data_IF_717166441654
#
_entry.id   IF_717166441654
#
_cell.length_a   1.000
_cell.length_b   1.000
_cell.length_c   1.000
_cell.angle_alpha   90.00
_cell.angle_beta   90.00
_cell.angle_gamma   90.00
#
_symmetry.space_group_name_H-M   'P 1'
#
loop_
_entity.id
_entity.type
_entity.pdbx_description
1 polymer ?
#
# COMPACT_ATOMS: atom_id res chain seq x y z
N UNK A 1 -5.60 4.60 19.90
CA UNK A 1 -5.63 4.44 18.11
C UNK A 1 -4.46 4.12 18.17
N UNK A 2 -3.83 2.93 17.49
CA UNK A 2 -2.55 2.50 17.18
C UNK A 2 -2.77 3.12 15.99
N UNK A 3 -1.40 3.68 15.27
CA UNK A 3 -1.12 4.39 14.17
C UNK A 3 -0.01 3.54 13.50
N UNK A 4 0.06 3.90 12.02
CA UNK A 4 1.28 3.20 11.81
C UNK A 4 1.68 3.59 10.13
N UNK A 5 2.98 3.31 9.96
CA UNK A 5 3.25 3.12 8.84
C UNK A 5 3.43 4.86 7.92
N UNK A 6 3.52 5.24 8.52
CA UNK A 6 4.02 7.24 7.86
C UNK A 6 4.42 7.01 6.39
N UNK A 7 4.21 7.40 5.37
CA UNK A 7 4.23 7.53 4.38
C UNK A 7 4.35 8.99 4.06
N UNK A 8 5.35 9.43 3.19
CA UNK A 8 5.65 10.74 2.90
C UNK A 8 6.06 11.32 1.43
N UNK A 9 5.22 12.11 1.21
CA UNK A 9 5.60 13.24 -0.27
C UNK A 9 5.89 14.73 -0.08
N UNK A 10 6.78 14.83 -0.49
CA UNK A 10 6.56 16.72 -0.94
C UNK A 10 6.63 16.74 -2.48
N UNK A 11 5.08 17.48 -2.50
CA UNK A 11 4.56 17.83 -3.68
C UNK A 11 3.80 19.29 -3.92
N UNK A 12 4.05 20.28 -4.87
CA UNK A 12 3.81 21.54 -5.02
C UNK A 12 3.93 22.39 -3.67
N UNK A 13 4.94 22.30 -3.37
CA UNK A 13 5.61 22.85 -2.65
C UNK A 13 5.22 22.74 -1.00
N UNK A 14 4.72 21.26 -0.38
CA UNK A 14 4.27 21.31 0.64
C UNK A 14 4.74 19.44 0.92
N UNK A 15 4.56 19.03 2.10
CA UNK A 15 4.76 18.01 2.55
C UNK A 15 3.68 17.50 2.89
N UNK A 16 3.18 16.06 2.44
CA UNK A 16 1.92 15.21 2.42
C UNK A 16 2.62 13.95 3.40
N UNK A 17 1.90 13.37 4.49
CA UNK A 17 2.20 12.52 5.33
C UNK A 17 0.73 11.78 5.35
N UNK A 18 0.61 10.56 5.06
CA UNK A 18 -0.32 10.03 5.27
C UNK A 18 0.05 8.57 5.97
N UNK A 19 -1.11 7.31 7.61
CA UNK A 19 -0.71 6.89 8.15
C UNK A 19 -1.63 5.98 8.30
N UNK A 20 -1.83 4.95 8.56
CA UNK A 20 -2.54 3.62 9.08
C UNK A 20 -3.00 4.18 10.27
N UNK A 21 -4.77 4.01 10.84
CA UNK A 21 -4.66 4.44 11.96
C UNK A 21 -6.00 3.14 12.72
N UNK A 22 -5.89 2.60 13.47
CA UNK A 22 -6.19 1.69 13.93
C UNK A 22 -7.29 1.79 15.46
N UNK A 23 -8.16 1.05 15.62
CA UNK A 23 -9.16 1.28 17.17
C UNK A 23 -8.12 1.12 18.21
N UNK A 24 -7.49 -0.12 18.04
CA UNK A 24 -6.66 -0.42 19.62
C UNK A 24 -4.72 -0.84 18.45
N UNK A 25 -5.24 -2.05 17.97
CA UNK A 25 -3.20 -2.26 17.28
C UNK A 25 -3.76 -3.11 16.00
N UNK A 26 -2.40 -3.64 15.06
CA UNK A 26 -2.52 -3.47 13.78
C UNK A 26 -3.31 -5.07 13.48
N UNK A 27 -4.16 -5.08 12.64
CA UNK A 27 -5.21 -5.83 12.39
C UNK A 27 -6.16 -5.84 12.86
N UNK A 28 -6.47 -4.84 13.60
CA UNK A 28 -8.42 -5.02 14.48
C UNK A 28 -8.72 -3.33 13.53
N UNK A 29 -10.17 -4.05 13.42
CA UNK A 29 -11.08 -3.62 12.14
C UNK A 29 -12.10 -2.49 13.30
N UNK A 30 -11.74 -1.15 12.94
CA UNK A 30 -11.94 -0.89 11.19
C UNK A 30 -10.75 -0.06 11.61
N UNK A 31 -10.25 -0.18 10.14
CA UNK A 31 -9.05 0.30 10.11
C UNK A 31 -9.23 1.56 8.74
N UNK A 32 -8.78 2.90 8.98
CA UNK A 32 -8.79 3.87 7.64
C UNK A 32 -6.94 4.77 8.00
N UNK A 33 -7.10 5.24 6.96
CA UNK A 33 -6.24 6.30 6.40
C UNK A 33 -6.17 7.56 6.85
N UNK A 34 -5.57 7.88 7.47
CA UNK A 34 -5.38 9.86 7.98
C UNK A 34 -4.02 10.39 7.09
N UNK A 35 -4.39 11.86 6.98
CA UNK A 35 -3.57 12.33 6.26
C UNK A 35 -3.51 13.91 7.08
N UNK A 36 -1.95 14.12 6.87
CA UNK A 36 -1.73 15.40 6.98
C UNK A 36 -1.47 16.31 6.24
N UNK A 37 -0.87 17.86 6.21
CA UNK A 37 -0.32 18.51 5.40
C UNK A 37 0.60 19.60 6.01
N UNK A 38 1.88 19.56 5.47
CA UNK A 38 2.57 20.94 6.30
C UNK A 38 3.66 21.58 5.38
N UNK A 39 3.76 22.69 5.43
CA UNK A 39 4.45 23.75 4.74
C UNK A 39 6.14 23.57 4.75
N UNK A 40 6.65 23.38 6.23
CA UNK A 40 7.75 23.37 6.69
C UNK A 40 8.43 21.93 7.21
N UNK A 41 7.73 20.92 6.87
CA UNK A 41 7.96 19.88 7.94
C UNK A 41 7.67 19.33 9.49
N UNK A 42 7.23 20.75 9.61
CA UNK A 42 7.38 20.85 11.70
C UNK A 42 5.77 21.07 11.92
N UNK A 43 4.94 21.78 11.25
CA UNK A 43 3.68 22.14 11.88
C UNK A 43 2.46 21.65 10.74
N UNK A 44 2.09 20.52 11.31
CA UNK A 44 1.28 19.75 10.97
C UNK A 44 -0.21 19.86 10.79
N UNK A 45 -1.11 20.05 10.10
CA UNK A 45 -2.40 20.12 9.74
C UNK A 45 -3.03 19.52 10.56
N UNK A 46 -4.17 19.48 10.92
CA UNK A 46 -5.07 18.23 11.95
C UNK A 46 -5.23 17.06 10.25
N UNK A 47 -5.21 15.96 11.25
CA UNK A 47 -5.78 14.88 10.40
C UNK A 47 -6.95 15.00 9.75
N UNK A 48 -7.20 14.48 8.60
CA UNK A 48 -8.29 14.25 7.47
C UNK A 48 -8.18 12.77 7.36
N UNK A 49 -9.64 12.23 7.22
CA UNK A 49 -9.82 10.72 6.63
C UNK A 49 -9.54 10.72 4.90
N UNK A 50 -8.25 10.15 4.55
CA UNK A 50 -7.16 10.21 3.19
C UNK A 50 -8.37 9.04 2.31
N UNK A 51 -8.34 7.55 3.26
CA UNK A 51 -9.32 6.36 2.94
C UNK A 51 -10.17 6.11 4.21
N UNK A 52 -11.36 5.90 3.96
CA UNK A 52 -12.46 5.91 5.09
C UNK A 52 -12.46 4.27 5.39
N UNK A 53 -13.02 4.33 6.72
CA UNK A 53 -13.61 2.53 6.69
C UNK A 53 -14.09 2.01 5.86
N UNK A 54 -13.92 0.83 5.09
CA UNK A 54 -14.83 0.68 4.13
C UNK A 54 -15.32 -1.01 5.19
N UNK A 55 -16.68 -1.58 4.35
CA UNK A 55 -17.23 -2.42 4.42
C UNK A 55 -17.03 -3.59 3.49
N UNK A 56 -16.69 -5.04 3.83
CA UNK A 56 -15.98 -6.37 3.42
C UNK A 56 -17.55 -6.67 2.94
N UNK A 57 -17.64 -6.80 1.43
CA UNK A 57 -18.70 -7.29 0.58
C UNK A 57 -19.29 -8.46 1.10
N UNK A 58 -20.83 -8.63 1.16
CA UNK A 58 -21.53 -9.72 1.81
C UNK A 58 -21.05 -10.87 1.10
N UNK A 59 -20.93 -11.70 1.75
CA UNK A 59 -20.53 -13.21 0.97
C UNK A 59 -19.10 -13.63 0.92
N UNK A 60 -18.22 -12.72 1.40
CA UNK A 60 -16.65 -12.91 1.15
C UNK A 60 -16.43 -13.76 2.08
N UNK A 61 -15.40 -14.99 1.69
CA UNK A 61 -14.59 -16.01 2.54
C UNK A 61 -12.99 -15.83 2.11
N UNK A 62 -12.73 -15.85 3.00
CA UNK A 62 -11.09 -15.48 2.88
C UNK A 62 -10.39 -17.61 3.39
N UNK A 63 -10.01 -17.57 1.80
CA UNK A 63 -9.97 -19.15 1.00
C UNK A 63 -8.59 -20.00 1.99
N UNK A 64 -7.76 -18.93 2.56
CA UNK A 64 -6.67 -19.80 3.41
C UNK A 64 -6.60 -19.51 4.50
N UNK A 65 -7.36 -18.55 5.18
CA UNK A 65 -7.14 -18.68 6.95
C UNK A 65 -8.46 -19.31 7.33
N UNK A 66 -8.43 -19.70 8.64
CA UNK A 66 -9.58 -20.21 9.61
C UNK A 66 -9.49 -19.39 10.48
N UNK A 67 -10.16 -18.89 11.24
CA UNK A 67 -10.47 -17.88 11.85
C UNK A 67 -10.31 -18.94 13.47
N UNK A 68 -9.78 -18.36 14.54
CA UNK A 68 -9.44 -19.34 16.18
C UNK A 68 -10.36 -18.64 16.69
N UNK A 69 -11.39 -18.59 17.19
CA UNK A 69 -12.27 -18.31 18.31
C UNK A 69 -11.15 -17.62 19.45
N UNK A 70 -10.31 -18.08 20.04
CA UNK A 70 -9.80 -17.79 20.90
C UNK A 70 -9.01 -16.59 21.24
N UNK A 71 -8.29 -16.31 19.41
CA UNK A 71 -8.07 -15.34 19.13
C UNK A 71 -8.49 -14.13 18.82
N UNK A 72 -9.88 -14.39 18.34
CA UNK A 72 -10.63 -12.92 18.03
C UNK A 72 -10.89 -12.04 19.02
N UNK A 73 -10.84 -10.57 18.83
CA UNK A 73 -11.84 -9.62 19.45
C UNK A 73 -13.25 -9.97 18.87
N UNK A 74 -14.31 -10.11 20.12
CA UNK A 74 -15.40 -10.50 20.03
C UNK A 74 -16.24 -9.81 19.21
N UNK A 75 -16.12 -8.62 19.35
CA UNK A 75 -17.00 -7.62 19.00
C UNK A 75 -16.77 -6.76 17.41
N UNK A 76 -15.50 -6.47 17.13
CA UNK A 76 -15.29 -6.35 16.18
C UNK A 76 -15.36 -7.53 14.86
N UNK A 77 -14.52 -8.64 15.08
CA UNK A 77 -14.91 -9.25 14.13
C UNK A 77 -16.19 -10.21 13.97
N UNK A 78 -16.95 -9.99 14.96
CA UNK A 78 -18.20 -10.24 14.28
C UNK A 78 -19.13 -9.61 13.84
N UNK A 79 -18.63 -8.26 13.40
CA UNK A 79 -19.71 -7.09 12.99
C UNK A 79 -20.18 -7.28 12.02
N UNK A 80 -21.47 -7.27 11.54
CA UNK A 80 -21.59 -7.25 10.28
C UNK A 80 -22.75 -6.21 9.79
N UNK A 81 -22.25 -5.60 8.34
CA UNK A 81 -20.57 -6.13 7.58
C UNK A 81 -19.51 -6.02 8.90
N UNK A 82 -18.39 -6.89 8.61
CA UNK A 82 -17.55 -7.35 8.81
C UNK A 82 -16.72 -5.44 7.91
N UNK A 83 -15.81 -5.00 8.58
CA UNK A 83 -14.78 -3.74 8.53
C UNK A 83 -13.49 -4.27 7.90
N UNK A 84 -13.45 -4.34 6.82
CA UNK A 84 -11.93 -3.95 6.21
C UNK A 84 -10.83 -3.27 7.07
N UNK A 85 -9.32 -3.75 6.86
CA UNK A 85 -8.21 -3.67 7.29
C UNK A 85 -7.42 -2.68 6.19
N UNK A 86 -7.25 -1.33 6.14
CA UNK A 86 -6.61 -0.25 5.68
C UNK A 86 -5.10 -1.18 6.14
N UNK A 87 -4.24 -1.58 5.31
CA UNK A 87 -2.88 -2.48 5.96
C UNK A 87 -1.99 -2.57 5.22
N UNK A 88 -0.83 -2.03 5.38
CA UNK A 88 0.76 -2.20 4.84
C UNK A 88 0.63 -1.43 3.30
N UNK A 89 1.58 -0.74 2.45
CA UNK A 89 2.40 -0.44 1.69
C UNK A 89 1.08 0.36 1.02
N UNK A 90 0.83 1.43 1.95
CA UNK A 90 0.05 3.14 1.38
C UNK A 90 1.41 3.50 1.38
N UNK A 91 1.19 4.56 0.07
CA UNK A 91 2.03 5.03 -0.20
C UNK A 91 1.48 6.51 -1.56
N UNK A 92 2.57 6.85 -1.85
CA UNK A 92 2.21 8.24 -2.63
C UNK A 92 2.61 7.93 -4.35
N UNK A 93 2.22 8.71 -5.01
CA UNK A 93 2.84 8.70 -6.34
C UNK A 93 2.74 10.06 -7.02
N UNK A 94 3.43 10.59 -7.00
CA UNK A 94 3.42 12.03 -8.51
C UNK A 94 3.57 10.98 -9.97
N UNK A 95 2.32 11.57 -10.79
CA UNK A 95 2.34 11.05 -11.90
C UNK A 95 3.60 11.90 -13.11
N UNK A 96 3.63 11.74 -14.34
CA UNK A 96 4.06 12.27 -14.80
C UNK A 96 3.82 13.79 -15.35
N UNK A 97 2.30 14.21 -15.08
CA UNK A 97 1.46 14.88 -15.86
C UNK A 97 1.66 15.37 -14.12
N UNK A 98 1.77 15.48 -13.00
CA UNK A 98 1.66 16.49 -11.83
C UNK A 98 0.57 16.18 -11.24
N UNK A 99 -0.05 14.80 -10.85
CA UNK A 99 -0.76 14.40 -10.17
C UNK A 99 -0.84 13.91 -9.21
N UNK A 100 -1.08 14.16 -7.80
CA UNK A 100 -0.52 13.43 -6.50
C UNK A 100 -1.35 12.24 -6.44
N UNK A 101 -1.55 11.08 -6.59
CA UNK A 101 -2.06 10.19 -5.77
C UNK A 101 -1.77 9.38 -5.10
N UNK A 102 -2.58 9.62 -3.64
CA UNK A 102 -2.33 8.44 -2.78
C UNK A 102 -2.73 7.16 -2.53
N UNK A 103 -1.94 6.23 -2.66
CA UNK A 103 -2.44 4.39 -2.52
C UNK A 103 -2.54 3.63 -1.28
N UNK A 104 -3.85 2.90 -1.31
CA UNK A 104 -4.36 2.05 -0.17
C UNK A 104 -4.37 0.69 -0.72
N UNK A 105 -4.38 -0.38 0.12
CA UNK A 105 -4.91 -1.94 0.27
C UNK A 105 -5.71 -1.51 1.16
N UNK A 106 -7.51 -2.35 0.99
CA UNK A 106 -8.27 -2.71 1.78
C UNK A 106 -8.24 -4.21 1.65
N UNK A 107 -7.65 -5.02 2.87
CA UNK A 107 -7.40 -6.21 3.12
C UNK A 107 -8.40 -6.74 4.10
N UNK A 108 -8.14 -8.08 4.53
CA UNK A 108 -9.57 -8.72 5.28
C UNK A 108 -8.59 -9.15 6.58
N UNK A 109 -9.11 -8.67 7.83
CA UNK A 109 -8.79 -10.27 8.43
C UNK A 109 -9.75 -10.67 9.36
N UNK A 110 -9.50 -11.82 9.59
CA UNK A 110 -10.80 -12.69 10.42
C UNK A 110 -10.61 -12.54 12.24
N UNK A 111 -9.98 -12.98 12.39
CA UNK A 111 -9.11 -12.60 14.02
C UNK A 111 -8.20 -11.33 13.91
N UNK A 112 -7.20 -11.15 14.89
CA UNK A 112 -5.90 -10.90 15.31
C UNK A 112 -5.03 -11.53 14.64
N UNK A 113 -4.89 -12.54 14.78
CA UNK A 113 -3.42 -13.30 14.11
C UNK A 113 -3.81 -13.26 12.49
N UNK A 114 -5.20 -13.05 11.64
CA UNK A 114 -4.82 -13.03 10.31
C UNK A 114 -4.18 -11.82 9.70
N UNK A 115 -3.52 -12.40 8.45
CA UNK A 115 -3.00 -11.69 7.80
C UNK A 115 -3.37 -10.83 7.14
N UNK A 116 -4.27 -9.65 6.83
CA UNK A 116 -4.99 -8.85 6.22
C UNK A 116 -4.28 -8.80 4.33
N UNK A 117 -2.74 -9.18 4.18
CA UNK A 117 -1.72 -9.07 3.36
C UNK A 117 -1.62 -10.06 2.52
N UNK A 118 -2.29 -11.15 3.06
CA UNK A 118 -1.95 -12.45 2.08
C UNK A 118 -2.80 -12.57 0.39
N UNK A 119 -3.05 -11.54 -0.23
CA UNK A 119 -3.96 -11.42 -1.39
C UNK A 119 -5.05 -11.79 -1.11
N UNK A 120 -5.39 -12.37 -0.43
CA UNK A 120 -6.88 -12.13 0.16
C UNK A 120 -7.45 -11.10 0.67
N UNK A 121 -7.41 -10.30 0.71
CA UNK A 121 -7.91 -8.93 0.74
C UNK A 121 -8.88 -8.42 -0.34
N UNK A 122 -9.70 -6.98 -0.54
CA UNK A 122 -10.55 -6.57 -1.39
C UNK A 122 -9.67 -6.15 -2.43
N UNK A 123 -8.68 -4.96 -2.28
CA UNK A 123 -7.85 -4.88 -3.46
C UNK A 123 -7.34 -3.41 -2.80
N UNK A 124 -6.58 -3.15 -4.20
CA UNK A 124 -5.58 -1.51 -4.01
C UNK A 124 -6.81 -0.27 -4.48
N UNK A 125 -6.72 0.61 -4.03
CA UNK A 125 -6.83 2.10 -4.07
C UNK A 125 -6.68 2.70 -4.09
N UNK A 126 -6.85 4.14 -5.04
CA UNK A 126 -6.14 5.16 -5.03
C UNK A 126 -6.81 6.30 -5.37
N UNK A 127 -6.51 7.47 -4.90
CA UNK A 127 -7.13 9.06 -4.05
C UNK A 127 -6.33 10.01 -4.92
N UNK A 128 -7.28 11.28 -5.80
CA UNK A 128 -6.11 12.27 -5.95
C UNK A 128 -6.13 13.02 -4.82
N UNK A 129 -5.30 13.39 -4.79
CA UNK A 129 -5.05 14.52 -3.52
C UNK A 129 -4.70 16.18 -4.56
N UNK A 130 -5.57 17.03 -4.44
CA UNK A 130 -5.71 18.37 -5.40
C UNK A 130 -4.64 18.89 -4.78
N UNK A 131 -4.25 20.23 -5.39
CA UNK A 131 -3.26 21.20 -5.19
C UNK A 131 -4.10 22.11 -4.01
N UNK A 132 -5.05 22.55 -4.25
CA UNK A 132 -6.26 22.69 -2.90
C UNK A 132 -5.98 22.09 -1.91
N UNK A 133 -5.27 20.76 -1.82
CA UNK A 133 -6.03 19.82 0.01
C UNK A 133 -7.13 19.50 -0.48
N UNK A 134 -7.94 19.52 -1.77
CA UNK A 134 -9.40 18.79 -1.29
C UNK A 134 -9.16 17.34 -2.30
N UNK A 135 -9.54 16.11 -1.76
CA UNK A 135 -9.67 14.98 -2.24
C UNK A 135 -10.75 14.38 -3.06
N UNK A 136 -9.95 13.93 -3.90
CA UNK A 136 -10.88 13.29 -4.97
C UNK A 136 -11.84 12.30 -4.80
N UNK A 137 -12.57 11.65 -5.69
CA UNK A 137 -13.15 10.19 -5.52
C UNK A 137 -12.32 9.01 -5.59
N UNK A 138 -12.72 7.85 -4.74
CA UNK A 138 -11.64 6.81 -4.40
C UNK A 138 -11.60 5.57 -5.77
N UNK A 139 -10.74 5.24 -6.46
CA UNK A 139 -11.01 4.48 -7.25
C UNK A 139 -10.47 3.07 -7.15
N UNK A 140 -11.23 1.79 -7.51
CA UNK A 140 -10.20 0.87 -7.47
C UNK A 140 -9.17 0.43 -8.76
N UNK A 141 -7.50 0.61 -8.55
CA UNK A 141 -6.49 0.36 -9.40
C UNK A 141 -6.22 -1.08 -9.71
N UNK A 142 -6.64 -1.95 -8.72
CA UNK A 142 -6.55 -3.51 -8.75
C UNK A 142 -7.22 -4.34 -7.89
N UNK A 143 -8.49 -5.27 -8.29
CA UNK A 143 -8.80 -6.03 -7.76
C UNK A 143 -8.17 -7.45 -7.36
N UNK A 144 -8.37 -7.84 -6.21
CA UNK A 144 -8.08 -9.28 -5.78
C UNK A 144 -8.91 -10.31 -6.42
N UNK A 145 -8.83 -11.01 -6.27
CA UNK A 145 -9.61 -12.09 -6.68
C UNK A 145 -10.72 -12.44 -6.03
N UNK A 146 -12.07 -12.31 -7.31
CA UNK A 146 -13.07 -12.40 -6.57
C UNK A 146 -13.88 -11.12 -6.76
N UNK A 147 -13.24 -10.23 -6.86
CA UNK A 147 -13.77 -8.83 -6.57
C UNK A 147 -13.34 -8.36 -7.52
N UNK A 148 -14.40 -7.09 -8.00
CA UNK A 148 -15.18 -6.31 -9.21
C UNK A 148 -16.13 -5.16 -9.09
N UNK A 149 -16.68 -3.91 -9.90
CA UNK A 149 -16.92 -3.29 -9.40
C UNK A 149 -18.43 -3.83 -9.36
N UNK A 150 -19.04 -4.63 -9.60
CA UNK A 150 -20.33 -4.69 -8.97
C UNK A 150 -20.64 -5.33 -7.93
N UNK A 151 -19.55 -5.67 -6.62
CA UNK A 151 -19.18 -6.37 -5.83
C UNK A 151 -18.66 -5.54 -4.84
N UNK A 152 -18.50 -4.47 -5.29
CA UNK A 152 -17.36 -3.22 -4.43
C UNK A 152 -18.17 -2.00 -4.29
N UNK A 153 -17.47 -1.27 -3.07
CA UNK A 153 -18.47 -0.05 -3.12
C UNK A 153 -17.89 1.20 -4.08
N UNK A 154 -16.69 1.19 -4.59
CA UNK A 154 -16.05 2.05 -5.25
C UNK A 154 -16.01 1.50 -6.61
N UNK A 155 -15.78 2.51 -7.50
CA UNK A 155 -15.68 2.03 -8.92
C UNK A 155 -14.16 1.89 -9.23
N UNK A 156 -13.98 1.12 -10.31
CA UNK A 156 -12.70 1.18 -11.09
C UNK A 156 -12.24 2.21 -11.55
N UNK A 157 -10.51 2.86 -11.58
CA UNK A 157 -10.02 3.43 -12.17
C UNK A 157 -10.20 4.19 -13.74
N UNK A 158 -10.80 3.18 -14.11
CA UNK A 158 -11.16 3.52 -15.59
C UNK A 158 -12.30 4.43 -16.13
N UNK A 159 -12.76 5.00 -14.79
CA UNK A 159 -14.32 5.77 -14.86
C UNK A 159 -13.64 6.82 -14.37
N UNK A 160 -12.37 6.97 -13.74
CA UNK A 160 -11.43 8.60 -13.68
C UNK A 160 -11.68 9.30 -14.37
N UNK A 161 -11.52 10.80 -14.51
CA UNK A 161 -10.86 11.81 -15.45
C UNK A 161 -9.57 11.34 -15.92
N UNK A 162 -9.52 11.61 -17.11
CA UNK A 162 -8.32 11.34 -17.86
C UNK A 162 -6.86 11.58 -17.14
N UNK A 163 -7.12 13.07 -16.83
CA UNK A 163 -5.39 12.78 -15.78
C UNK A 163 -5.32 11.95 -14.70
N UNK A 164 -6.54 11.55 -14.02
CA UNK A 164 -6.29 10.46 -12.90
C UNK A 164 -5.83 8.96 -13.76
N UNK A 165 -6.68 8.78 -14.50
CA UNK A 165 -6.68 7.37 -15.02
C UNK A 165 -5.41 7.53 -16.28
N UNK A 166 -4.99 8.39 -16.66
CA UNK A 166 -3.51 8.34 -16.83
C UNK A 166 -2.84 7.99 -16.02
N UNK A 167 -2.63 9.01 -14.76
CA UNK A 167 -1.26 8.17 -13.40
C UNK A 167 -1.62 6.86 -12.69
N UNK A 168 -2.82 6.68 -13.30
CA UNK A 168 -3.24 5.23 -12.52
C UNK A 168 -2.14 4.38 -13.71
N UNK A 169 -2.65 4.45 -14.78
CA UNK A 169 -1.86 3.54 -15.67
C UNK A 169 -0.08 3.75 -16.05
N UNK A 170 0.35 4.91 -15.56
CA UNK A 170 1.64 4.78 -15.10
C UNK A 170 2.39 4.26 -13.96
N UNK A 171 1.14 4.06 -12.85
CA UNK A 171 1.77 3.09 -11.62
C UNK A 171 1.55 1.84 -12.04
N UNK A 172 0.52 0.94 -12.81
CA UNK A 172 0.19 -0.26 -13.41
C UNK A 172 1.63 -0.64 -14.33
N UNK A 173 2.27 0.40 -14.99
CA UNK A 173 3.42 0.60 -16.07
C UNK A 173 4.76 0.16 -15.36
N UNK A 174 4.35 0.61 -14.54
CA UNK A 174 5.80 0.84 -13.31
C UNK A 174 6.51 -0.68 -11.91
N UNK A 175 6.95 -1.02 -12.92
CA UNK A 175 7.50 -2.70 -12.27
C UNK A 175 7.78 -1.88 -10.77
N UNK A 176 8.73 -0.96 -10.59
CA UNK A 176 9.11 -1.24 -9.52
C UNK A 176 8.01 -0.41 -8.52
N UNK A 177 7.25 0.46 -8.60
CA UNK A 177 5.92 0.86 -8.06
C UNK A 177 5.14 -0.42 -7.40
N UNK A 178 5.20 -1.43 -8.51
CA UNK A 178 3.97 -2.73 -8.27
C UNK A 178 5.06 -3.22 -7.44
N UNK A 179 6.69 -3.90 -7.43
CA UNK A 179 6.78 -4.15 -6.38
C UNK A 179 6.69 -4.39 -4.86
N UNK A 180 6.24 -3.27 -4.54
CA UNK A 180 5.89 -2.90 -3.41
C UNK A 180 4.26 -3.08 -2.54
N UNK A 181 4.21 -3.98 -3.78
CA UNK A 181 2.72 -4.90 -3.34
C UNK A 181 2.68 -6.62 -3.75
N UNK A 182 4.36 -6.79 -3.11
CA UNK A 182 4.56 -8.16 -3.02
C UNK A 182 3.49 -8.42 -1.82
N UNK A 183 3.77 -7.91 -0.86
CA UNK A 183 2.78 -8.80 0.24
C UNK A 183 1.32 -8.33 0.23
N UNK A 184 0.74 -8.04 -0.57
CA UNK A 184 -0.66 -8.09 -0.60
C UNK A 184 -1.14 -8.96 -2.51
N UNK A 185 -0.13 -9.30 -2.69
CA UNK A 185 -0.48 -9.74 -3.71
C UNK A 185 -0.36 -11.60 -3.41
N UNK A 186 -1.16 -12.24 -4.30
CA UNK A 186 -1.31 -13.97 -4.31
C UNK A 186 0.08 -13.98 -5.27
N UNK A 187 0.70 -15.31 -4.70
CA UNK A 187 2.02 -15.97 -5.25
C UNK A 187 1.49 -16.33 -6.85
N UNK A 188 2.59 -15.63 -7.61
CA UNK A 188 1.99 -16.23 -8.76
C UNK A 188 1.65 -14.78 -9.90
N UNK A 189 0.80 -14.00 -8.98
CA UNK A 189 0.78 -12.71 -9.63
C UNK A 189 1.56 -12.10 -10.81
N UNK A 190 1.42 -11.94 -11.81
CA UNK A 190 2.50 -11.75 -12.88
C UNK A 190 2.36 -9.71 -12.68
N UNK A 191 1.81 -8.96 -12.15
CA UNK A 191 1.84 -7.60 -11.77
C UNK A 191 2.92 -7.53 -11.42
N UNK A 192 3.78 -8.61 -10.15
CA UNK A 192 5.02 -8.07 -9.52
C UNK A 192 5.43 -8.75 -9.74
N UNK A 193 7.12 -8.41 -10.55
CA UNK A 193 7.95 -8.67 -11.32
C UNK A 193 8.62 -9.73 -10.66
N UNK A 194 8.52 -9.63 -8.82
CA UNK A 194 9.43 -10.91 -8.24
C UNK A 194 9.23 -11.06 -7.14
N UNK A 195 7.86 -12.07 -7.57
CA UNK A 195 6.78 -12.18 -6.32
C UNK A 195 7.02 -13.53 -5.33
N UNK A 196 8.47 -13.18 -4.56
CA UNK A 196 8.82 -14.37 -4.06
C UNK A 196 8.09 -14.62 -2.13
N UNK A 197 7.63 -13.44 -2.21
CA UNK A 197 7.28 -13.32 -0.77
C UNK A 197 8.11 -12.09 0.31
N UNK A 198 8.99 -11.77 0.22
CA UNK A 198 9.96 -10.90 0.57
C UNK A 198 9.02 -9.36 1.05
N UNK A 199 9.34 -9.21 2.11
CA UNK A 199 8.56 -8.02 2.38
C UNK A 199 9.41 -6.79 2.71
N UNK A 200 8.74 -5.69 2.45
CA UNK A 200 9.07 -4.22 2.59
C UNK A 200 9.82 -3.77 1.80
N UNK A 201 9.73 -4.07 0.40
CA UNK A 201 10.67 -3.67 -0.84
C UNK A 201 10.86 -1.88 -0.74
N UNK A 202 12.38 -1.66 -0.77
CA UNK A 202 12.51 -0.52 -1.51
C UNK A 202 13.82 -0.26 -2.81
N UNK A 203 13.66 0.63 -3.18
CA UNK A 203 14.94 0.35 -3.59
C UNK A 203 15.53 1.99 -4.28
N UNK A 204 16.52 1.53 -4.87
CA UNK A 204 17.44 3.19 -5.13
C UNK A 204 18.19 2.78 -6.98
N UNK A 205 17.99 3.77 -7.82
CA UNK A 205 19.11 3.43 -8.58
C UNK A 205 20.57 3.95 -8.60
N UNK A 206 21.96 3.22 -8.84
CA UNK A 206 23.03 3.45 -8.63
C UNK A 206 23.67 4.42 -9.54
N UNK A 207 24.88 4.92 -9.76
CA UNK A 207 25.15 5.62 -10.92
C UNK A 207 25.69 4.86 -12.47
N UNK A 208 25.52 3.59 -12.04
CA UNK A 208 25.57 2.65 -13.41
C UNK A 208 23.99 2.53 -14.05
N UNK A 209 23.07 3.13 -13.58
CA UNK A 209 21.69 2.68 -14.36
C UNK A 209 21.00 1.61 -13.38
N UNK A 210 22.02 0.90 -12.78
CA UNK A 210 21.39 -0.28 -12.04
C UNK A 210 20.12 -0.25 -11.16
N UNK A 211 19.50 -0.98 -10.92
CA UNK A 211 18.46 -0.62 -9.58
C UNK A 211 18.80 -1.95 -8.61
N UNK A 212 18.91 -1.05 -7.46
CA UNK A 212 19.74 -1.84 -5.84
C UNK A 212 18.15 -2.13 -5.30
N UNK A 213 17.45 -3.07 -5.20
CA UNK A 213 16.54 -3.59 -4.40
C UNK A 213 16.85 -3.81 -2.95
N UNK A 214 15.62 -3.74 -1.90
CA UNK A 214 16.08 -4.34 -0.90
C UNK A 214 14.78 -4.54 -0.01
N UNK A 215 15.40 -5.38 0.87
CA UNK A 215 13.69 -6.21 1.91
C UNK A 215 14.15 -6.12 3.15
N UNK A 216 13.44 -6.91 3.84
CA UNK A 216 13.61 -7.01 5.42
C UNK A 216 14.92 -8.04 5.72
N UNK A 217 15.64 -8.30 6.37
CA UNK A 217 16.33 -9.27 6.74
C UNK A 217 17.81 -8.69 5.70
N UNK A 218 18.32 -7.86 5.34
CA UNK A 218 19.00 -7.42 4.42
C UNK A 218 19.30 -8.29 3.59
N UNK A 219 18.14 -8.63 2.70
CA UNK A 219 17.73 -9.41 1.84
C UNK A 219 18.15 -8.04 0.32
N UNK A 220 18.83 -8.59 -0.92
CA UNK A 220 18.55 -7.79 -1.62
C UNK A 220 18.95 -8.39 -3.19
N UNK A 221 18.61 -7.68 -4.38
CA UNK A 221 19.27 -7.86 -5.67
C UNK A 221 19.25 -6.76 -6.59
N UNK A 222 19.95 -6.89 -7.85
CA UNK A 222 19.66 -6.09 -8.74
C UNK A 222 19.14 -6.68 -10.29
N UNK A 223 18.30 -5.27 -10.69
CA UNK A 223 17.99 -4.96 -11.42
C UNK A 223 18.72 -4.29 -12.78
N UNK A 224 18.84 -4.93 -13.95
CA UNK A 224 19.55 -4.28 -14.94
C UNK A 224 18.75 -3.58 -15.90
N UNK A 225 17.36 -3.85 -16.10
CA UNK A 225 15.74 -3.51 -17.27
C UNK A 225 15.13 -2.89 -16.72
N UNK A 226 15.37 -1.77 -15.62
CA UNK A 226 14.12 -0.79 -15.24
C UNK A 226 13.48 -1.68 -13.79
N UNK A 227 13.85 -2.91 -13.32
CA UNK A 227 12.92 -3.48 -12.65
C UNK A 227 11.97 -4.30 -13.18
N UNK A 228 12.04 -4.80 -14.46
CA UNK A 228 11.57 -5.84 -15.07
C UNK A 228 11.98 -7.34 -14.51
N UNK A 229 13.53 -7.39 -14.48
CA UNK A 229 13.69 -9.05 -13.65
C UNK A 229 14.81 -8.36 -12.64
N UNK A 230 15.13 -9.55 -12.07
CA UNK A 230 16.00 -9.23 -10.91
C UNK A 230 17.02 -10.71 -10.98
N UNK A 231 18.40 -10.00 -10.56
CA UNK A 231 19.13 -11.33 -10.16
C UNK A 231 18.30 -11.93 -8.79
N UNK A 232 19.40 -13.06 -8.71
CA UNK A 232 19.33 -14.02 -7.40
C UNK A 232 19.19 -12.95 -6.14
N UNK A 233 18.35 -13.28 -5.00
CA UNK A 233 18.31 -12.59 -4.22
C UNK A 233 19.43 -13.10 -3.06
N UNK A 234 20.06 -12.11 -2.68
CA UNK A 234 21.33 -12.73 -1.60
C UNK A 234 21.13 -12.10 -0.25
N UNK A 235 21.85 -12.23 0.62
CA UNK A 235 22.06 -11.11 2.22
C UNK A 235 22.93 -10.12 1.39
N UNK A 236 22.63 -8.87 1.81
CA UNK A 236 23.75 -7.84 1.90
C UNK A 236 24.98 -8.27 2.63
N UNK A 237 25.95 -8.12 2.69
CA UNK A 237 27.41 -8.43 2.63
C UNK A 237 27.37 -6.76 3.96
N UNK A 238 27.75 -6.35 5.06
CA UNK A 238 28.61 -5.43 5.21
C UNK A 238 26.96 -4.66 5.91
N UNK A 239 25.80 -4.86 6.45
CA UNK A 239 24.87 -4.33 7.27
C UNK A 239 24.06 -5.58 7.88
N UNK A 240 23.70 -5.20 8.96
CA UNK A 240 22.74 -6.25 9.48
C UNK A 240 21.21 -5.29 9.39
N UNK A 241 20.52 -6.29 9.45
CA UNK A 241 18.92 -5.77 9.73
C UNK A 241 18.48 -7.04 9.44
N UNK A 242 17.48 -7.18 10.75
CA UNK A 242 16.32 -8.10 11.17
C UNK A 242 14.99 -8.80 10.20
N UNK A 243 14.15 -7.92 11.30
CA UNK A 243 12.82 -7.89 10.55
C UNK A 243 12.29 -6.36 10.20
N UNK A 244 13.27 -5.37 10.86
CA UNK A 244 13.22 -4.11 10.00
C UNK A 244 13.48 -3.56 8.91
N UNK A 245 12.18 -2.68 8.39
CA UNK A 245 11.93 -1.95 6.92
C UNK A 245 12.83 -1.21 6.79
N UNK A 246 13.92 -0.93 5.82
CA UNK A 246 14.96 -0.42 5.20
C UNK A 246 14.12 0.76 3.97
N UNK A 247 15.08 2.26 4.56
CA UNK A 247 15.16 2.77 3.83
C UNK A 247 15.99 3.27 3.17
N UNK A 248 16.05 3.48 1.72
CA UNK A 248 17.56 4.20 0.94
C UNK A 248 16.88 5.47 0.38
N UNK A 249 17.92 6.02 0.35
CA UNK A 249 17.47 7.43 -0.33
C UNK A 249 19.03 8.39 -1.53
N UNK A 250 19.18 8.62 -2.10
CA UNK A 250 19.59 9.02 -2.92
C UNK A 250 19.81 10.74 -2.31
N UNK A 251 20.93 11.43 -1.65
CA UNK A 251 20.91 13.01 -1.80
C UNK A 251 21.20 13.10 -3.08
N UNK A 252 20.75 14.34 -3.16
CA UNK A 252 21.72 15.25 -4.41
C UNK A 252 22.56 16.14 -4.05
N UNK A 253 23.62 16.46 -3.89
CA UNK A 253 24.61 17.19 -3.63
C UNK A 253 24.59 18.30 -4.49
#
# INVERSE_FOLDING_TARGET
>A
TYNHQPMMAYWNGKFYMHFLSDPAEEHVPPSRTLMQVSEDGYNWSQPQILFPEYDVPAGFKKAKYQPKPELQYPDVYKQKPLKAIMHQRVGWYVSKGGILLATGNYGVALDRKDDPNDGNGIGRVVREVKKDGSLGPIYFIYYNHGFNEKNTAYPNYKKASKAVRAACEEILANPRYRMQWVEEADRGDKLIPLNNGYKAYCDYTLPDGRIASLWKHALTSLSLDGGNTYTTTNRALGFVNSNAKIWGQRLTD
#
